data_IF_580155268970
#
_entry.id   IF_580155268970
#
_cell.length_a   1.000
_cell.length_b   1.000
_cell.length_c   1.000
_cell.angle_alpha   90.00
_cell.angle_beta   90.00
_cell.angle_gamma   90.00
#
_symmetry.space_group_name_H-M   'P 1'
#
loop_
_entity.id
_entity.type
_entity.pdbx_description
1 polymer ?
#
# COMPACT_ATOMS: atom_id res chain seq x y z
N UNK A 1 -9.99 29.97 13.10
CA UNK A 1 -8.60 29.23 13.52
C UNK A 1 -9.14 28.19 14.35
N UNK A 2 -8.41 27.54 13.43
CA UNK A 2 -8.04 26.00 13.65
C UNK A 2 -6.67 25.79 12.66
N UNK A 3 -5.70 25.68 13.33
CA UNK A 3 -4.67 25.18 12.97
C UNK A 3 -4.02 24.05 12.46
N UNK A 4 -4.01 23.45 11.44
CA UNK A 4 -4.33 22.19 11.02
C UNK A 4 -2.78 21.71 11.15
N UNK A 5 -1.68 20.99 12.12
CA UNK A 5 -0.61 20.21 11.43
C UNK A 5 -0.67 19.75 10.64
N UNK A 6 0.35 20.30 9.35
CA UNK A 6 0.69 19.95 7.83
C UNK A 6 1.72 18.69 8.63
N UNK A 7 1.04 17.29 8.91
CA UNK A 7 1.90 16.03 8.93
C UNK A 7 2.63 15.88 7.65
N UNK A 8 3.80 16.14 7.15
CA UNK A 8 4.72 15.62 6.35
C UNK A 8 4.18 13.86 6.04
N UNK A 9 3.26 13.90 4.99
CA UNK A 9 3.40 12.62 4.58
C UNK A 9 4.43 11.77 4.30
N UNK A 10 5.19 11.47 4.91
CA UNK A 10 6.23 10.46 5.32
C UNK A 10 5.93 9.28 3.55
N UNK A 11 7.45 9.80 2.77
CA UNK A 11 7.04 9.31 1.50
C UNK A 11 6.80 8.17 1.10
N UNK A 12 5.60 7.88 0.01
CA UNK A 12 5.58 6.83 -0.35
C UNK A 12 7.15 6.08 -0.39
N UNK A 13 7.47 5.38 -0.46
CA UNK A 13 8.96 4.25 -0.45
C UNK A 13 8.87 4.35 -2.04
N UNK A 14 9.58 5.84 -2.18
CA UNK A 14 9.60 5.39 -3.82
C UNK A 14 11.15 4.87 -4.30
N UNK A 15 11.19 3.72 -4.25
CA UNK A 15 11.91 2.87 -4.91
C UNK A 15 12.60 3.33 -6.15
N UNK A 16 13.31 3.97 -6.04
CA UNK A 16 13.93 4.52 -7.96
C UNK A 16 13.87 3.52 -9.32
N UNK A 17 13.02 4.00 -9.65
CA UNK A 17 12.64 3.23 -10.58
C UNK A 17 14.33 3.04 -11.47
N UNK A 18 14.24 2.11 -11.66
CA UNK A 18 14.80 0.92 -12.99
C UNK A 18 14.73 1.31 -13.87
N UNK A 19 14.89 1.71 -15.27
CA UNK A 19 14.26 2.69 -16.42
C UNK A 19 13.62 1.74 -17.30
N UNK A 20 13.04 0.49 -16.72
CA UNK A 20 12.49 -0.44 -17.76
C UNK A 20 11.54 -1.72 -16.45
N UNK A 21 11.28 -1.24 -15.08
CA UNK A 21 10.78 -1.81 -14.68
C UNK A 21 8.92 -1.04 -13.91
N UNK A 22 7.88 -1.68 -13.97
CA UNK A 22 7.02 -1.46 -13.54
C UNK A 22 6.65 -1.08 -12.24
N UNK A 23 6.65 0.31 -11.73
CA UNK A 23 6.72 0.50 -9.69
C UNK A 23 5.90 -0.23 -9.03
N UNK A 24 5.99 -0.82 -7.92
CA UNK A 24 5.01 -1.60 -6.94
C UNK A 24 3.95 -1.12 -7.06
N UNK A 25 3.77 0.38 -6.54
CA UNK A 25 2.37 1.32 -6.63
C UNK A 25 1.50 1.27 -7.90
N UNK A 26 2.06 0.54 -8.90
CA UNK A 26 1.40 0.76 -10.36
C UNK A 26 0.87 -0.79 -11.16
N UNK A 27 0.78 -2.09 -10.21
CA UNK A 27 0.83 -2.92 -9.92
C UNK A 27 -0.21 -3.41 -10.27
N UNK A 28 -0.48 -3.05 -8.59
CA UNK A 28 -1.59 -3.68 -7.66
C UNK A 28 -2.41 -2.77 -7.16
N UNK A 29 -2.54 -1.71 -7.44
CA UNK A 29 -3.32 -0.63 -7.26
C UNK A 29 -4.55 -1.02 -6.90
N UNK A 30 -5.80 -2.03 -6.89
CA UNK A 30 -6.45 -2.59 -7.03
C UNK A 30 -6.56 -3.10 -5.34
N UNK A 31 -5.34 -4.26 -5.22
CA UNK A 31 -5.59 -4.49 -4.01
C UNK A 31 -4.98 -3.47 -3.28
N UNK A 32 -4.27 -2.92 -3.37
CA UNK A 32 -3.52 -1.98 -2.46
C UNK A 32 -4.76 -0.88 -1.71
N UNK A 33 -5.60 -0.46 -2.65
CA UNK A 33 -7.16 0.24 -2.49
C UNK A 33 -7.64 -0.26 -1.38
N UNK A 34 -8.09 -1.83 -1.96
CA UNK A 34 -9.19 -2.79 -1.02
C UNK A 34 -8.21 -2.84 0.84
N UNK A 35 -6.98 -2.78 0.47
CA UNK A 35 -6.36 -3.25 2.32
C UNK A 35 -6.31 -1.77 2.72
N UNK A 36 -6.26 -0.88 1.94
CA UNK A 36 -5.89 0.71 2.82
C UNK A 36 -7.32 1.26 2.89
N UNK A 37 -8.98 0.95 2.65
CA UNK A 37 -9.71 0.89 2.53
C UNK A 37 -10.19 -0.49 3.70
N UNK A 38 -9.78 -1.31 3.87
CA UNK A 38 -10.40 -2.12 5.06
C UNK A 38 -9.24 -1.43 6.06
N UNK A 39 -8.09 -1.28 6.47
CA UNK A 39 -7.59 -0.76 7.21
C UNK A 39 -7.49 0.50 7.84
N UNK A 40 -8.81 1.14 6.80
CA UNK A 40 -9.10 2.70 7.46
C UNK A 40 -11.11 2.60 7.90
N UNK A 41 -11.35 1.80 7.56
CA UNK A 41 -12.99 1.24 7.91
C UNK A 41 -12.82 0.46 8.94
N UNK A 42 -11.71 -0.10 9.53
CA UNK A 42 -11.42 -1.32 10.72
C UNK A 42 -10.51 -0.89 11.95
N UNK A 43 -11.17 -0.98 13.25
CA UNK A 43 -10.26 -0.72 14.39
C UNK A 43 -9.20 -1.56 14.37
N UNK A 44 -9.51 -3.03 14.23
CA UNK A 44 -8.58 -4.10 14.35
C UNK A 44 -8.01 -4.74 13.08
N UNK A 45 -7.41 -3.95 11.94
CA UNK A 45 -7.54 -4.07 10.87
C UNK A 45 -6.02 -4.69 11.03
N UNK A 46 -5.25 -4.82 11.82
CA UNK A 46 -4.17 -5.78 11.52
C UNK A 46 -4.03 -7.61 11.81
N UNK A 47 -5.59 -8.17 12.26
CA UNK A 47 -6.05 -9.54 12.22
C UNK A 47 -7.30 -9.29 10.98
N UNK A 48 -8.19 -8.06 10.72
CA UNK A 48 -9.20 -8.89 10.06
C UNK A 48 -8.63 -8.28 8.01
N UNK A 49 -7.68 -7.32 8.50
CA UNK A 49 -7.64 -7.39 6.97
C UNK A 49 -5.77 -7.95 6.62
N UNK A 50 -6.00 -9.14 6.63
CA UNK A 50 -4.75 -10.20 7.06
C UNK A 50 -4.94 -10.79 5.36
N UNK A 51 -5.99 -11.02 4.94
CA UNK A 51 -6.59 -11.21 3.79
C UNK A 51 -6.49 -10.36 2.45
N UNK A 52 -6.80 -9.04 2.85
CA UNK A 52 -6.19 -7.86 2.44
C UNK A 52 -4.94 -8.03 1.91
N UNK A 53 -4.03 -7.90 2.80
CA UNK A 53 -2.65 -7.34 3.14
C UNK A 53 -2.02 -9.00 2.23
N UNK A 54 -2.45 -10.32 2.60
CA UNK A 54 -2.05 -11.33 1.63
C UNK A 54 -2.09 -11.24 0.27
N UNK A 55 -3.28 -10.84 -0.09
CA UNK A 55 -3.58 -10.55 -1.92
C UNK A 55 -2.98 -9.24 -2.05
N UNK A 56 -2.52 -8.74 -1.91
CA UNK A 56 -1.94 -7.41 -2.44
C UNK A 56 -0.14 -7.92 -2.06
N UNK A 57 0.36 -8.74 -1.26
CA UNK A 57 1.48 -9.66 -0.99
C UNK A 57 1.71 -10.83 -2.44
N UNK A 58 0.93 -11.21 -2.48
CA UNK A 58 0.63 -12.32 -3.74
C UNK A 58 0.90 -11.67 -4.97
N UNK A 59 -0.09 -11.00 -5.17
CA UNK A 59 0.14 -10.05 -6.41
C UNK A 59 1.49 -9.11 -6.43
N UNK A 60 1.83 -8.59 -5.63
CA UNK A 60 3.60 -7.96 -5.75
C UNK A 60 4.28 -9.07 -6.20
N UNK A 61 4.10 -10.64 -5.28
CA UNK A 61 5.54 -11.54 -5.45
C UNK A 61 5.10 -11.96 -7.07
N UNK A 62 3.99 -11.67 -7.54
CA UNK A 62 3.40 -12.58 -9.07
C UNK A 62 4.24 -11.56 -10.20
N UNK A 63 5.06 -10.35 -9.53
CA UNK A 63 5.86 -9.53 -10.36
C UNK A 63 7.13 -9.76 -10.10
N UNK A 64 7.71 -10.20 -9.20
CA UNK A 64 8.87 -10.46 -8.53
C UNK A 64 9.61 -9.57 -7.24
N UNK A 65 8.32 -8.73 -7.56
CA UNK A 65 8.67 -8.15 -5.75
C UNK A 65 8.59 -8.67 -4.64
N UNK A 66 9.57 -8.64 -3.99
CA UNK A 66 9.71 -9.13 -2.17
C UNK A 66 9.06 -7.90 -1.37
N UNK A 67 7.82 -7.87 -0.62
CA UNK A 67 7.82 -7.12 -0.24
C UNK A 67 7.20 -7.29 1.43
#
# INVERSE_FOLDING_TARGET
MANIPTVPRTENFVQKPTPSGPKPCCVCKDEKASRDECFLLTEDAETKCLDKVAAYKACMAGFGFKV
#
